data_IF_496542609187
#
_entry.id   IF_496542609187
#
_cell.length_a   1.000
_cell.length_b   1.000
_cell.length_c   1.000
_cell.angle_alpha   90.00
_cell.angle_beta   90.00
_cell.angle_gamma   90.00
#
_symmetry.space_group_name_H-M   'P 1'
#
loop_
_entity.id
_entity.type
_entity.pdbx_description
1 polymer ?
#
# COMPACT_ATOMS: atom_id res chain seq x y z
N UNK A 1 -15.42 -3.31 21.94
CA UNK A 1 -15.54 -2.43 21.07
C UNK A 1 -14.64 -2.00 19.95
N UNK A 2 -13.46 -1.75 19.96
CA UNK A 2 -12.23 -1.00 19.12
C UNK A 2 -12.25 -2.26 17.84
N UNK A 3 -11.92 -3.66 18.43
CA UNK A 3 -11.65 -4.28 17.58
C UNK A 3 -13.15 -4.40 16.63
N UNK A 4 -14.39 -4.32 16.66
CA UNK A 4 -15.28 -4.44 15.69
C UNK A 4 -15.17 -2.98 15.01
N UNK A 5 -15.06 -2.05 15.75
CA UNK A 5 -14.80 -0.87 14.52
C UNK A 5 -13.69 -0.79 13.71
N UNK A 6 -12.41 -1.19 14.08
CA UNK A 6 -11.36 -1.50 13.12
C UNK A 6 -12.00 -2.63 11.65
N UNK A 7 -12.25 -3.82 12.09
CA UNK A 7 -12.99 -4.71 11.55
C UNK A 7 -13.87 -4.64 10.51
N UNK A 8 -14.78 -3.56 11.36
CA UNK A 8 -15.77 -2.53 9.99
C UNK A 8 -15.22 -1.66 8.90
N UNK A 9 -14.31 -0.53 9.16
CA UNK A 9 -13.70 0.35 8.86
C UNK A 9 -12.70 0.39 8.32
N UNK A 10 -11.94 -0.87 8.27
CA UNK A 10 -10.79 -1.92 7.63
C UNK A 10 -11.42 -2.03 5.49
N UNK A 11 -12.84 -2.39 6.11
CA UNK A 11 -12.99 -2.58 4.82
C UNK A 11 -13.98 -1.36 4.15
N UNK A 12 -14.57 -0.58 5.15
CA UNK A 12 -15.56 0.65 4.67
C UNK A 12 -15.06 1.73 5.28
N UNK A 13 -14.00 2.09 4.76
CA UNK A 13 -13.54 3.71 6.12
C UNK A 13 -14.41 4.77 5.37
N UNK A 14 -15.04 4.64 4.67
CA UNK A 14 -16.42 5.81 4.52
C UNK A 14 -17.40 5.89 5.43
N UNK A 15 -17.98 4.63 6.08
CA UNK A 15 -18.98 4.43 6.80
C UNK A 15 -19.52 5.65 7.82
N UNK A 16 -20.58 6.27 7.81
CA UNK A 16 -20.91 7.16 8.49
C UNK A 16 -20.75 6.51 10.08
N UNK A 17 -20.70 7.70 11.47
CA UNK A 17 -20.26 7.49 12.94
C UNK A 17 -21.59 7.01 13.80
N UNK A 18 -22.44 7.59 12.88
CA UNK A 18 -23.90 7.12 13.10
C UNK A 18 -24.18 5.74 12.74
N UNK A 19 -24.00 5.28 11.81
CA UNK A 19 -24.23 3.71 11.35
C UNK A 19 -23.59 3.03 11.98
N UNK A 20 -22.33 3.27 12.23
CA UNK A 20 -21.42 2.28 13.06
C UNK A 20 -21.87 2.33 14.55
N UNK A 21 -22.59 3.26 15.46
CA UNK A 21 -22.90 3.27 16.38
C UNK A 21 -24.43 1.96 16.25
N UNK A 22 -25.02 2.66 15.33
CA UNK A 22 -26.48 1.24 15.37
C UNK A 22 -25.75 0.17 15.13
N UNK A 23 -24.80 0.01 13.99
CA UNK A 23 -24.52 -1.75 13.90
C UNK A 23 -23.89 -1.83 14.84
N UNK A 24 -23.56 -1.18 16.09
CA UNK A 24 -22.44 -1.91 17.59
C UNK A 24 -23.23 -1.97 18.42
N UNK A 25 -24.56 -1.17 18.40
CA UNK A 25 -25.05 -1.01 19.52
C UNK A 25 -25.78 -0.11 21.12
N UNK A 26 -24.78 1.18 20.28
CA UNK A 26 -24.11 2.07 21.63
C UNK A 26 -24.31 3.53 21.21
N UNK A 27 -23.60 4.69 21.71
CA UNK A 27 -24.29 5.87 21.45
C UNK A 27 -22.88 6.30 20.32
N UNK A 28 -23.34 7.33 19.48
CA UNK A 28 -22.30 7.98 18.46
C UNK A 28 -21.22 8.59 19.01
N UNK A 29 -21.32 9.02 20.32
CA UNK A 29 -20.26 9.70 21.10
C UNK A 29 -19.32 8.56 21.69
N UNK A 30 -19.55 7.45 21.98
CA UNK A 30 -18.58 6.50 21.97
C UNK A 30 -17.89 5.88 20.94
N UNK A 31 -18.43 6.10 19.83
CA UNK A 31 -17.57 5.16 18.72
C UNK A 31 -16.85 6.90 18.66
N UNK A 32 -17.07 7.86 18.45
CA UNK A 32 -16.00 9.13 17.88
C UNK A 32 -14.72 8.99 18.92
N UNK A 33 -15.06 9.21 20.14
CA UNK A 33 -14.05 8.76 21.28
C UNK A 33 -13.51 7.75 21.12
N UNK A 34 -13.82 6.57 20.69
CA UNK A 34 -13.05 5.32 20.26
C UNK A 34 -12.25 5.28 19.17
N UNK A 35 -12.84 5.73 18.16
CA UNK A 35 -12.17 6.51 17.01
C UNK A 35 -10.94 7.03 17.21
N UNK A 36 -10.65 8.30 17.91
CA UNK A 36 -10.08 9.32 18.47
C UNK A 36 -9.07 8.55 19.31
N UNK A 37 -9.39 7.84 19.93
CA UNK A 37 -8.23 7.22 20.82
C UNK A 37 -7.30 6.21 20.06
N UNK A 38 -7.90 5.38 19.02
CA UNK A 38 -7.25 4.38 17.95
C UNK A 38 -6.15 5.29 16.96
N UNK A 39 -6.58 6.21 16.76
CA UNK A 39 -5.77 7.17 15.63
C UNK A 39 -4.85 8.21 17.08
N UNK A 40 -4.91 8.86 18.13
CA UNK A 40 -4.20 8.69 18.88
C UNK A 40 -2.63 8.11 19.35
N UNK A 41 -3.57 6.66 19.47
CA UNK A 41 -2.88 5.74 19.38
C UNK A 41 -1.83 4.69 18.45
N UNK A 42 -1.97 5.52 17.03
CA UNK A 42 -1.47 5.04 16.00
C UNK A 42 -2.00 3.95 15.55
N UNK A 43 -2.79 3.32 16.09
CA UNK A 43 -3.52 1.58 15.85
C UNK A 43 -4.15 2.34 14.20
N UNK A 44 -4.86 3.31 14.43
CA UNK A 44 -5.22 4.07 13.13
C UNK A 44 -4.33 4.55 12.28
N UNK A 45 -3.82 4.29 11.82
CA UNK A 45 -2.38 5.30 10.77
C UNK A 45 -3.24 5.86 9.67
N UNK A 46 -4.02 6.07 9.22
CA UNK A 46 -4.29 6.63 8.22
C UNK A 46 -5.80 5.87 7.29
N UNK A 47 -6.93 6.60 6.55
CA UNK A 47 -7.58 6.29 5.75
C UNK A 47 -7.48 6.81 4.10
N UNK A 48 -7.55 5.27 3.67
CA UNK A 48 -6.79 5.65 2.03
C UNK A 48 -8.30 5.02 1.23
N UNK A 49 -8.06 6.02 0.13
CA UNK A 49 -9.17 5.56 -1.14
C UNK A 49 -8.68 4.72 -2.07
N UNK A 50 -8.87 3.32 -2.41
CA UNK A 50 -8.89 2.19 -3.31
C UNK A 50 -9.05 2.80 -4.64
N UNK A 51 -8.23 3.61 -5.69
CA UNK A 51 -8.35 4.09 -7.03
C UNK A 51 -7.88 3.22 -7.88
N UNK A 52 -8.91 2.83 -9.20
CA UNK A 52 -8.41 2.12 -10.35
C UNK A 52 -7.77 3.38 -11.46
N UNK A 53 -6.44 3.69 -11.32
CA UNK A 53 -6.00 4.65 -11.97
C UNK A 53 -5.99 4.31 -13.32
N UNK A 54 -5.78 2.62 -13.73
CA UNK A 54 -6.05 2.51 -15.01
C UNK A 54 -7.53 2.96 -15.92
N UNK A 55 -8.85 3.15 -14.94
CA UNK A 55 -10.05 3.84 -15.82
C UNK A 55 -9.66 5.51 -15.87
N UNK A 56 -8.53 5.99 -15.10
CA UNK A 56 -8.44 7.46 -15.58
C UNK A 56 -7.56 7.74 -16.47
N UNK A 57 -7.27 8.62 -17.32
CA UNK A 57 -6.37 8.78 -18.10
C UNK A 57 -4.63 9.39 -17.94
N UNK A 58 -4.95 9.15 -16.72
CA UNK A 58 -3.52 9.15 -15.65
C UNK A 58 -2.71 7.68 -16.32
N UNK A 59 -1.53 8.01 -16.23
CA UNK A 59 -0.79 7.13 -16.11
C UNK A 59 0.10 6.84 -15.07
N UNK A 60 0.53 6.26 -14.02
CA UNK A 60 0.84 5.73 -13.34
C UNK A 60 1.67 4.50 -13.59
N UNK A 61 3.34 4.09 -13.23
CA UNK A 61 4.04 3.38 -13.33
C UNK A 61 4.25 2.96 -11.83
N UNK A 62 3.72 1.67 -11.24
CA UNK A 62 3.97 1.10 -9.95
C UNK A 62 4.78 0.05 -10.44
N UNK A 63 6.55 0.25 -9.43
CA UNK A 63 7.72 -0.98 -9.26
C UNK A 63 7.59 -1.22 -7.90
N UNK A 64 7.81 -2.15 -7.58
CA UNK A 64 8.29 -3.07 -6.57
C UNK A 64 9.77 -3.54 -6.98
N UNK A 65 10.51 -3.04 -5.93
CA UNK A 65 11.85 -3.30 -6.09
C UNK A 65 12.65 -4.08 -5.23
N UNK A 66 13.73 -5.06 -5.04
CA UNK A 66 13.92 -5.77 -3.93
C UNK A 66 15.22 -4.98 -3.39
N UNK A 67 15.36 -4.86 -2.74
CA UNK A 67 16.62 -4.18 -1.93
C UNK A 67 17.36 -5.17 -1.16
N UNK A 68 18.44 -5.67 -1.50
CA UNK A 68 19.74 -6.28 -0.92
C UNK A 68 20.31 -5.10 -0.10
N UNK A 69 20.66 -5.06 1.10
CA UNK A 69 21.36 -4.62 2.34
C UNK A 69 22.58 -5.20 3.04
N UNK A 70 23.47 -4.64 3.35
CA UNK A 70 24.61 -5.19 4.55
C UNK A 70 24.34 -3.94 5.74
N UNK A 71 24.04 -4.34 6.77
CA UNK A 71 23.96 -3.17 7.78
C UNK A 71 25.09 -3.15 8.02
N UNK A 72 26.12 -1.54 8.53
CA UNK A 72 27.22 -1.22 9.50
C UNK A 72 26.92 -1.16 10.87
N UNK A 73 27.89 -1.40 10.96
CA UNK A 73 27.97 -1.36 12.76
C UNK A 73 27.24 0.05 13.02
N UNK A 74 26.69 0.27 13.86
CA UNK A 74 25.79 1.26 14.32
C UNK A 74 24.34 1.42 13.46
N UNK A 75 23.92 1.01 12.22
CA UNK A 75 23.40 1.54 10.96
C UNK A 75 22.43 -0.01 10.91
N UNK A 76 20.79 -0.14 11.92
CA UNK A 76 20.59 -1.62 11.46
C UNK A 76 19.56 -1.39 10.10
N UNK A 77 18.48 -2.30 10.09
CA UNK A 77 17.59 -1.88 8.91
C UNK A 77 16.59 -1.13 9.48
N UNK A 78 16.14 -0.61 10.43
CA UNK A 78 15.59 0.31 10.62
C UNK A 78 15.81 1.59 10.42
N UNK A 79 17.14 2.06 10.02
CA UNK A 79 18.07 2.93 10.30
C UNK A 79 17.90 3.36 8.51
N UNK A 80 18.30 1.72 7.79
CA UNK A 80 18.12 2.00 6.12
C UNK A 80 16.80 1.99 5.69
N UNK A 81 15.78 1.16 6.25
CA UNK A 81 14.19 1.75 6.09
C UNK A 81 13.84 3.13 6.15
N UNK A 82 14.50 3.72 7.31
CA UNK A 82 14.00 5.26 7.55
C UNK A 82 14.17 6.17 6.51
N UNK A 83 15.86 5.81 6.02
CA UNK A 83 16.55 6.51 4.94
C UNK A 83 15.69 6.31 3.49
N UNK A 84 14.53 4.88 3.26
CA UNK A 84 14.30 5.00 2.07
C UNK A 84 12.68 5.63 2.15
N UNK A 85 12.38 4.99 3.35
CA UNK A 85 10.49 5.69 3.35
C UNK A 85 10.17 7.50 3.51
N UNK A 86 11.68 7.90 3.56
CA UNK A 86 11.60 9.63 3.55
C UNK A 86 11.45 10.33 2.10
N UNK A 87 11.77 9.77 1.16
CA UNK A 87 11.46 9.78 0.06
C UNK A 87 10.03 9.77 -0.95
N UNK A 88 9.60 10.94 -1.11
CA UNK A 88 8.35 11.36 -1.55
C UNK A 88 7.64 10.15 -2.36
N UNK A 89 8.59 9.80 -3.12
CA UNK A 89 8.22 8.90 -4.36
C UNK A 89 7.84 7.41 -3.41
N UNK A 90 8.63 6.61 -2.50
CA UNK A 90 8.31 5.92 -2.11
C UNK A 90 6.78 5.85 -1.25
N UNK A 91 6.12 4.62 -1.69
CA UNK A 91 4.78 4.58 -1.02
C UNK A 91 4.89 3.73 0.31
N UNK A 92 5.80 2.61 -0.04
CA UNK A 92 5.68 1.50 0.98
C UNK A 92 7.08 0.80 0.69
N UNK A 93 7.89 0.60 2.04
CA UNK A 93 8.95 -0.25 2.28
C UNK A 93 8.68 -1.24 3.53
N UNK A 94 8.67 -2.67 3.66
CA UNK A 94 8.98 -3.75 4.18
C UNK A 94 10.28 -4.11 4.48
N UNK A 95 10.71 -4.76 5.34
CA UNK A 95 11.47 -5.41 6.00
C UNK A 95 10.87 -7.30 6.01
N UNK A 96 11.79 -7.81 4.60
CA UNK A 96 11.63 -9.10 4.58
C UNK A 96 12.22 -10.08 4.90
N UNK A 97 11.87 -11.28 5.33
CA UNK A 97 12.51 -12.66 5.31
C UNK A 97 12.38 -13.22 3.95
N UNK A 98 13.51 -13.69 3.76
CA UNK A 98 14.01 -14.40 2.23
C UNK A 98 14.71 -13.82 1.33
N UNK A 99 14.85 -13.98 0.14
CA UNK A 99 16.29 -13.90 -0.87
C UNK A 99 16.62 -12.09 -1.21
N UNK A 100 16.09 -11.46 -0.09
CA UNK A 100 16.27 -9.95 -0.46
C UNK A 100 15.44 -9.34 0.89
N UNK A 101 16.20 -8.05 1.37
CA UNK A 101 16.23 -7.47 2.90
C UNK A 101 14.64 -6.81 2.78
N UNK A 102 14.51 -5.95 1.94
CA UNK A 102 13.95 -4.72 2.05
C UNK A 102 12.92 -5.09 1.17
N UNK A 103 11.52 -4.65 0.61
CA UNK A 103 10.58 -4.49 -0.23
C UNK A 103 10.24 -2.61 -0.41
N UNK A 104 10.69 -2.20 -1.30
CA UNK A 104 10.16 -0.95 -1.72
C UNK A 104 9.32 -0.52 -2.81
N UNK A 105 7.94 -0.38 -2.25
CA UNK A 105 7.32 0.11 -3.91
C UNK A 105 7.05 1.58 -3.89
N UNK A 106 7.38 1.65 -4.80
CA UNK A 106 7.07 3.31 -5.15
C UNK A 106 6.19 3.33 -6.94
N UNK A 107 5.60 4.68 -6.80
CA UNK A 107 4.60 4.95 -8.36
C UNK A 107 6.11 5.94 -8.51
N UNK A 108 5.63 6.27 -10.38
CA UNK A 108 6.57 7.36 -11.20
C UNK A 108 5.56 7.70 -12.50
N UNK A 109 5.70 8.61 -13.07
CA UNK A 109 4.82 8.86 -14.19
C UNK A 109 5.21 7.79 -15.26
N UNK A 110 6.76 7.88 -15.44
CA UNK A 110 7.53 6.93 -16.60
C UNK A 110 8.43 5.77 -16.24
N UNK A 111 8.85 4.67 -16.77
CA UNK A 111 9.50 3.88 -16.45
C UNK A 111 11.01 4.55 -16.10
N UNK A 112 11.56 5.74 -16.63
CA UNK A 112 12.33 6.01 -16.70
C UNK A 112 12.51 7.05 -15.35
N UNK A 113 11.46 7.60 -14.68
CA UNK A 113 11.62 8.12 -13.22
C UNK A 113 11.33 7.24 -12.46
N UNK A 114 11.19 5.89 -12.45
CA UNK A 114 11.52 4.66 -11.56
C UNK A 114 12.76 4.20 -11.82
N UNK A 115 13.36 4.08 -12.96
CA UNK A 115 14.93 3.57 -13.19
C UNK A 115 15.44 4.95 -12.72
N UNK A 116 15.35 6.32 -13.13
CA UNK A 116 16.35 7.04 -12.17
C UNK A 116 16.58 7.35 -10.65
N UNK A 117 15.37 7.16 -10.31
CA UNK A 117 15.15 6.89 -8.65
C UNK A 117 16.16 5.52 -8.13
N UNK A 118 15.71 4.36 -8.84
CA UNK A 118 16.92 3.74 -8.38
C UNK A 118 18.21 3.87 -8.28
N UNK A 119 18.89 4.15 -9.90
CA UNK A 119 20.01 4.44 -9.80
C UNK A 119 20.47 5.94 -9.21
N UNK A 120 19.57 6.68 -8.98
CA UNK A 120 20.82 8.35 -8.46
C UNK A 120 19.92 8.30 -6.86
N UNK A 121 18.82 7.36 -6.51
CA UNK A 121 18.81 7.59 -4.80
C UNK A 121 19.35 6.08 -4.11
N UNK A 122 18.80 4.70 -4.26
CA UNK A 122 18.62 4.03 -3.65
C UNK A 122 19.67 2.95 -4.26
N UNK A 123 20.47 3.12 -5.37
CA UNK A 123 21.73 2.35 -5.18
C UNK A 123 22.77 3.01 -4.83
N UNK A 124 22.63 4.23 -4.51
CA UNK A 124 23.81 5.50 -4.14
C UNK A 124 23.92 5.15 -2.71
N UNK A 125 22.70 4.44 -1.95
CA UNK A 125 23.14 4.19 -0.27
C UNK A 125 24.17 3.33 0.20
N UNK A 126 25.07 3.59 0.51
CA UNK A 126 26.30 2.74 1.21
C UNK A 126 26.38 1.49 0.94
N UNK A 127 24.86 1.21 2.30
CA UNK A 127 24.06 -0.06 2.67
C UNK A 127 23.73 -0.75 1.51
N UNK A 128 23.04 -0.63 0.55
CA UNK A 128 22.52 -0.97 -0.62
C UNK A 128 23.32 -1.52 -1.92
N UNK A 129 23.43 -3.41 -1.43
CA UNK A 129 24.14 -4.43 -1.95
C UNK A 129 23.70 -4.25 -3.58
N UNK A 130 22.73 -4.43 -3.75
CA UNK A 130 21.50 -4.92 -4.90
C UNK A 130 20.47 -4.63 -4.89
N UNK A 131 19.88 -4.08 -6.24
CA UNK A 131 18.27 -3.57 -6.40
C UNK A 131 18.07 -4.84 -7.42
N UNK A 132 16.43 -5.20 -7.25
CA UNK A 132 16.07 -5.72 -8.55
C UNK A 132 14.57 -4.59 -8.60
N UNK A 133 14.33 -4.57 -9.84
CA UNK A 133 13.11 -4.03 -9.81
C UNK A 133 12.10 -4.88 -10.95
N UNK A 134 11.12 -4.46 -10.41
CA UNK A 134 9.63 -5.07 -10.95
C UNK A 134 8.61 -4.84 -11.53
N UNK A 135 8.61 -4.24 -12.53
CA UNK A 135 7.67 -3.04 -12.98
C UNK A 135 5.97 -4.11 -12.85
N UNK A 136 5.05 -3.61 -12.27
CA UNK A 136 3.51 -3.97 -12.39
C UNK A 136 3.13 -3.71 -13.63
N UNK A 137 2.53 -4.68 -14.06
CA UNK A 137 2.06 -4.39 -15.73
C UNK A 137 0.44 -4.47 -15.38
N UNK A 138 -0.32 -4.46 -14.52
CA UNK A 138 -1.58 -4.84 -14.17
C UNK A 138 -1.91 -5.44 -12.96
N UNK A 139 -2.88 -4.70 -12.01
CA UNK A 139 -3.26 -5.38 -11.11
C UNK A 139 -5.02 -6.06 -11.08
N UNK A 140 -4.75 -7.40 -10.59
CA UNK A 140 -5.93 -7.55 -11.06
C UNK A 140 -6.84 -7.60 -9.45
N UNK A 141 -6.08 -7.51 -8.47
CA UNK A 141 -6.85 -7.67 -7.50
C UNK A 141 -5.76 -6.57 -6.22
N UNK A 142 -6.38 -5.70 -6.06
CA UNK A 142 -5.32 -5.17 -4.99
C UNK A 142 -6.43 -4.48 -3.11
N UNK A 143 -5.75 -4.97 -2.03
CA UNK A 143 -6.30 -5.13 -0.81
C UNK A 143 -8.06 -5.41 -0.60
N UNK A 144 -7.83 -6.87 -1.22
CA UNK A 144 -9.21 -7.64 -1.41
C UNK A 144 -10.14 -7.08 -2.23
N UNK A 145 -9.54 -5.87 -3.10
CA UNK A 145 -10.74 -5.31 -4.33
C UNK A 145 -10.50 -5.44 -5.56
N UNK A 146 -11.36 -6.39 -6.26
CA UNK A 146 -11.31 -6.98 -7.89
C UNK A 146 -10.75 -5.40 -8.85
N UNK A 147 -9.80 -5.27 -9.20
CA UNK A 147 -9.68 -4.21 -10.46
C UNK A 147 -9.83 -4.41 -11.35
N UNK A 148 -9.46 -5.88 -11.96
CA UNK A 148 -9.32 -6.41 -13.50
C UNK A 148 -11.19 -6.61 -14.05
N UNK A 149 -11.71 -6.08 -15.30
CA UNK A 149 -13.03 -6.10 -15.87
C UNK A 149 -13.58 -7.69 -15.79
N UNK A 150 -15.11 -7.95 -15.51
CA UNK A 150 -15.61 -9.42 -15.36
C UNK A 150 -15.31 -9.23 -16.84
N UNK A 151 -14.48 -10.68 -17.62
CA UNK A 151 -14.97 -10.91 -18.06
C UNK A 151 -16.62 -11.50 -19.12
N UNK A 152 -17.23 -10.43 -20.02
CA UNK A 152 -18.65 -10.92 -20.31
C UNK A 152 -18.14 -12.27 -20.99
N UNK A 153 -19.24 -13.37 -20.69
CA UNK A 153 -18.83 -14.95 -21.08
C UNK A 153 -19.72 -14.66 -22.60
N UNK A 154 -18.76 -14.30 -23.28
CA UNK A 154 -19.62 -14.11 -24.98
C UNK A 154 -19.61 -15.31 -25.68
N UNK A 155 -20.06 -16.42 -24.45
CA UNK A 155 -20.67 -17.59 -25.21
C UNK A 155 -22.19 -17.29 -25.60
N UNK A 156 -21.84 -17.40 -27.00
CA UNK A 156 -23.79 -17.66 -27.79
C UNK A 156 -24.19 -18.93 -26.78
N UNK A 157 -25.66 -18.61 -26.62
CA UNK A 157 -26.16 -19.89 -26.48
C UNK A 157 -26.96 -20.34 -27.79
N UNK A 158 -25.53 -21.11 -28.44
CA UNK A 158 -26.02 -21.90 -29.77
C UNK A 158 -27.57 -23.39 -29.23
N UNK A 159 -29.07 -22.66 -29.35
CA UNK A 159 -29.81 -23.32 -29.50
C UNK A 159 -29.99 -23.98 -30.35
N UNK A 160 -30.09 -25.27 -30.14
CA UNK A 160 -30.06 -26.61 -31.62
C UNK A 160 -31.57 -26.04 -32.26
#
# INVERSE_FOLDING_TARGET
MKERILTIIEKNSRIDTAELAVMLGTEESEILDALQELENDGIICGYHTMINWDKTGIEKVTALIEVRVTPKRGQGFEDIAERIYKYPEVNTVYLMSGGYDLMVILEGKTLKDVAGFVTNKLSTLDTVIGTTTHFILKKYKDHGTIMAKKREDIREIVTP
#
